data_IF_974801813138
#
_entry.id   IF_974801813138
#
_cell.length_a   1.000
_cell.length_b   1.000
_cell.length_c   1.000
_cell.angle_alpha   90.00
_cell.angle_beta   90.00
_cell.angle_gamma   90.00
#
_symmetry.space_group_name_H-M   'P 1'
#
loop_
_entity.id
_entity.type
_entity.pdbx_description
1 polymer ?
#
# COMPACT_ATOMS: atom_id res chain seq x y z
N UNK A 1 10.92 -18.47 -10.84
CA UNK A 1 11.17 -17.76 -9.71
C UNK A 1 10.38 -17.73 -8.86
N UNK A 2 10.18 -18.23 -7.56
CA UNK A 2 9.58 -17.91 -6.82
C UNK A 2 8.66 -16.10 -6.68
N UNK A 3 7.35 -16.19 -6.09
CA UNK A 3 7.03 -15.01 -5.91
C UNK A 3 7.58 -14.19 -4.59
N UNK A 4 7.84 -12.76 -4.60
CA UNK A 4 8.55 -12.14 -3.40
C UNK A 4 7.60 -12.65 -2.36
N UNK A 5 8.30 -12.86 -0.78
CA UNK A 5 7.39 -12.74 0.16
C UNK A 5 6.01 -11.87 0.32
N UNK A 6 4.65 -11.77 0.35
CA UNK A 6 3.69 -11.01 1.03
C UNK A 6 3.68 -10.90 2.05
N UNK A 7 4.02 -9.91 2.87
CA UNK A 7 4.53 -9.62 4.29
C UNK A 7 2.49 -9.26 4.79
N UNK A 8 2.04 -8.72 4.01
CA UNK A 8 0.69 -8.60 4.46
C UNK A 8 -0.67 -9.85 4.84
N UNK A 9 0.16 -10.21 3.69
CA UNK A 9 -0.76 -11.99 3.91
C UNK A 9 -0.37 -12.61 4.77
N UNK A 10 0.96 -12.76 5.15
CA UNK A 10 1.75 -13.65 6.50
C UNK A 10 1.04 -13.10 7.99
N UNK A 11 1.15 -11.52 7.49
CA UNK A 11 0.50 -11.05 9.24
C UNK A 11 -0.97 -11.46 9.14
N UNK A 12 -2.04 -11.17 8.14
CA UNK A 12 -3.31 -11.73 8.24
C UNK A 12 -3.53 -13.40 8.39
N UNK A 13 -2.43 -14.07 8.30
CA UNK A 13 -2.65 -15.40 8.43
C UNK A 13 -2.30 -15.54 9.84
N UNK A 14 -1.07 -14.67 10.46
CA UNK A 14 -0.18 -14.77 12.15
C UNK A 14 -1.92 -14.41 13.14
N UNK A 15 -2.85 -13.44 12.61
CA UNK A 15 -3.66 -12.97 13.43
C UNK A 15 -3.21 -11.85 13.60
N UNK A 16 -2.10 -11.31 13.17
CA UNK A 16 -1.96 -9.77 13.19
C UNK A 16 -2.68 -8.78 12.97
N UNK A 17 -3.27 -7.86 13.91
CA UNK A 17 -3.99 -6.83 13.78
C UNK A 17 -3.56 -6.03 12.53
N UNK A 18 -3.94 -5.15 11.45
CA UNK A 18 -3.40 -4.30 10.41
C UNK A 18 -4.09 -3.15 9.77
N UNK A 19 -3.82 -2.33 10.40
CA UNK A 19 -4.42 -0.81 10.06
C UNK A 19 -4.32 -0.30 8.70
N UNK A 20 -5.21 -0.13 8.16
CA UNK A 20 -5.45 0.75 6.89
C UNK A 20 -5.72 1.69 6.82
N UNK A 21 -5.72 2.09 5.56
CA UNK A 21 -6.07 3.67 4.73
C UNK A 21 -6.91 2.89 3.32
N UNK A 22 -8.22 3.43 3.61
CA UNK A 22 -8.77 3.72 2.24
C UNK A 22 -8.69 5.12 1.41
N UNK A 23 -8.00 4.80 0.55
CA UNK A 23 -7.79 6.33 -0.44
C UNK A 23 -8.81 6.34 -1.58
N UNK A 24 -9.49 6.99 -1.00
CA UNK A 24 -10.36 7.49 -2.48
C UNK A 24 -9.68 8.94 -3.55
N UNK A 25 -8.58 9.00 -3.28
CA UNK A 25 -8.19 10.22 -3.98
C UNK A 25 -7.07 9.87 -5.35
N UNK A 26 -7.73 9.87 -6.56
CA UNK A 26 -6.94 8.72 -7.54
C UNK A 26 -5.93 9.57 -7.88
N UNK A 27 -4.37 9.67 -7.49
CA UNK A 27 -3.60 10.80 -7.42
C UNK A 27 -2.17 10.13 -7.35
N UNK A 28 -1.02 10.00 -8.22
CA UNK A 28 -0.10 9.44 -7.55
C UNK A 28 0.74 10.31 -6.15
N UNK A 29 0.49 11.67 -6.52
CA UNK A 29 1.17 12.18 -4.88
C UNK A 29 0.38 12.11 -3.99
N UNK A 30 -0.46 12.09 -3.96
CA UNK A 30 -1.22 11.57 -2.45
C UNK A 30 -1.05 10.06 -2.46
N UNK A 31 -0.63 9.43 -2.97
CA UNK A 31 -0.78 7.88 -3.24
C UNK A 31 0.73 7.30 -2.41
N UNK A 32 1.71 8.52 -3.02
CA UNK A 32 3.19 8.52 -2.05
C UNK A 32 3.30 8.50 -1.07
N UNK A 33 2.75 9.87 -0.35
CA UNK A 33 2.28 10.29 1.01
C UNK A 33 1.63 9.19 1.65
N UNK A 34 0.76 8.80 1.46
CA UNK A 34 -0.31 7.85 2.32
C UNK A 34 0.38 6.44 2.48
N UNK A 35 1.47 6.28 1.65
CA UNK A 35 2.30 4.86 1.68
C UNK A 35 3.76 5.06 2.58
N UNK A 36 4.01 6.19 2.60
CA UNK A 36 4.81 6.70 3.68
C UNK A 36 4.16 7.15 5.01
N UNK A 37 2.66 7.00 5.11
CA UNK A 37 2.25 7.70 6.11
C UNK A 37 2.28 6.30 7.87
N UNK A 38 2.78 5.03 7.23
CA UNK A 38 3.04 4.04 8.62
C UNK A 38 1.85 3.23 8.60
N UNK A 39 0.62 3.50 7.67
CA UNK A 39 -0.09 2.76 7.19
C UNK A 39 0.61 0.96 6.97
N UNK A 40 -0.31 -0.08 7.51
CA UNK A 40 0.24 -1.69 6.86
C UNK A 40 -0.14 -1.90 5.95
N UNK A 41 -1.53 -1.17 5.37
CA UNK A 41 -1.78 -1.34 3.79
C UNK A 41 -2.63 -0.18 3.76
N UNK A 42 -2.78 0.19 2.42
CA UNK A 42 -3.50 1.05 1.79
C UNK A 42 -4.67 0.59 0.62
N UNK A 43 -5.76 1.06 0.67
CA UNK A 43 -6.68 0.54 -0.18
C UNK A 43 -6.80 1.88 -1.71
N UNK A 44 -6.50 1.40 -3.09
CA UNK A 44 -6.47 2.21 -3.73
C UNK A 44 -7.64 2.05 -4.59
N UNK A 45 -9.21 2.94 -4.10
CA UNK A 45 -10.43 2.30 -4.79
C UNK A 45 -10.40 2.73 -5.87
N UNK A 46 -10.89 1.50 -7.01
CA UNK A 46 -11.11 1.42 -8.42
C UNK A 46 -12.63 1.61 -8.68
N UNK A 47 -13.27 1.81 -7.52
CA UNK A 47 -14.86 1.46 -7.73
C UNK A 47 -15.37 2.66 -7.63
N UNK A 48 -15.25 3.53 -6.49
CA UNK A 48 -15.97 4.30 -6.25
C UNK A 48 -15.26 5.94 -6.75
N UNK A 49 -13.93 5.50 -7.56
CA UNK A 49 -13.32 7.08 -7.43
C UNK A 49 -12.93 7.08 -9.21
N UNK A 50 -12.79 7.85 -9.92
CA UNK A 50 -12.48 8.30 -11.10
C UNK A 50 -11.20 7.46 -11.52
N UNK A 51 -11.20 6.34 -11.45
CA UNK A 51 -9.66 5.60 -11.63
C UNK A 51 -9.69 4.56 -12.66
N UNK A 52 -8.44 4.93 -13.39
CA UNK A 52 -8.08 3.78 -14.91
C UNK A 52 -7.21 2.91 -14.61
N UNK A 53 -6.75 1.86 -15.67
CA UNK A 53 -5.82 1.16 -15.66
C UNK A 53 -3.87 2.23 -15.25
N UNK A 54 -4.09 3.11 -16.47
CA UNK A 54 -2.95 4.27 -16.74
C UNK A 54 -3.04 4.92 -15.26
N UNK A 55 -3.57 5.39 -14.72
CA UNK A 55 -3.60 6.02 -13.01
C UNK A 55 -3.52 5.14 -12.22
N UNK A 56 -4.17 3.75 -12.37
CA UNK A 56 -3.61 3.14 -11.20
C UNK A 56 -1.92 2.20 -11.13
N UNK A 57 -1.82 2.54 -12.38
CA UNK A 57 -0.20 2.09 -12.66
C UNK A 57 0.49 3.18 -12.28
N UNK A 58 0.47 4.26 -12.18
CA UNK A 58 1.05 5.66 -11.33
C UNK A 58 0.75 5.74 -10.38
N UNK A 59 -0.21 5.37 -9.36
CA UNK A 59 -0.69 5.27 -8.07
C UNK A 59 0.65 4.14 -7.86
N UNK A 60 0.67 2.75 -8.26
CA UNK A 60 1.24 1.70 -8.08
C UNK A 60 2.81 1.73 -7.47
N UNK A 61 3.45 2.26 -8.70
CA UNK A 61 4.80 3.06 -8.99
C UNK A 61 4.87 4.18 -7.91
N UNK A 62 4.52 5.38 -7.48
CA UNK A 62 4.45 6.22 -6.38
C UNK A 62 4.12 5.67 -5.19
N UNK A 63 3.37 4.15 -5.29
CA UNK A 63 3.92 3.35 -3.44
C UNK A 63 4.52 2.44 -3.22
N UNK A 64 5.14 2.08 -4.81
CA UNK A 64 6.64 1.27 -4.74
C UNK A 64 7.79 2.50 -4.42
N UNK A 65 7.55 3.88 -4.34
CA UNK A 65 9.13 4.76 -3.86
C UNK A 65 8.83 5.28 -3.31
N UNK A 66 7.84 5.26 -2.16
CA UNK A 66 7.05 5.98 -0.77
C UNK A 66 8.56 5.02 0.08
N UNK A 67 8.70 3.94 0.33
CA UNK A 67 9.42 3.40 1.47
C UNK A 67 10.57 2.66 0.82
N UNK A 68 11.69 3.60 1.48
CA UNK A 68 13.26 3.01 0.85
C UNK A 68 13.18 1.50 1.08
N UNK A 69 14.25 0.99 0.27
CA UNK A 69 14.52 -0.42 0.59
C UNK A 69 15.03 -1.13 1.72
N UNK A 70 15.63 -0.14 2.45
CA UNK A 70 16.12 -0.59 3.74
C UNK A 70 15.26 -0.30 5.01
N UNK A 71 13.69 0.35 4.50
CA UNK A 71 13.15 0.60 6.00
C UNK A 71 12.17 -1.01 5.84
N UNK A 72 12.84 -1.35 7.18
CA UNK A 72 11.54 -2.45 7.43
C UNK A 72 10.03 -1.99 7.53
N UNK A 73 9.59 -3.10 6.89
CA UNK A 73 8.22 -2.96 7.14
C UNK A 73 7.78 -3.37 8.61
N UNK A 74 7.14 -1.92 9.24
CA UNK A 74 6.53 -2.42 10.68
C UNK A 74 5.06 -2.78 10.25
N UNK A 75 4.52 -3.93 10.53
CA UNK A 75 3.14 -4.27 11.32
C UNK A 75 3.56 -3.38 12.52
N UNK A 76 1.63 -2.85 12.93
CA UNK A 76 1.27 -2.71 13.69
C UNK A 76 1.01 -3.19 15.24
N UNK A 77 1.73 -4.48 14.67
CA UNK A 77 1.94 -5.29 16.02
C UNK A 77 3.69 -4.85 16.30
N UNK A 78 4.10 -4.34 17.13
CA UNK A 78 5.34 -4.11 17.59
C UNK A 78 6.31 -3.67 16.48
#
# INVERSE_FOLDING_TARGET
MPAPINHFKHALAAGVPQIGLWSTLPDPYVSEIVAGAGYDWVLLDTEHTPNDVPRMLRQLQAVSSAIPADAARRTSAG
#
